data_IF_983418670114
#
_entry.id   IF_983418670114
#
_cell.length_a   1.000
_cell.length_b   1.000
_cell.length_c   1.000
_cell.angle_alpha   90.00
_cell.angle_beta   90.00
_cell.angle_gamma   90.00
#
_symmetry.space_group_name_H-M   'P 1'
#
loop_
_entity.id
_entity.type
_entity.pdbx_description
1 polymer ?
#
# COMPACT_ATOMS: atom_id res chain seq x y z
N UNK A 1 -5.57 20.57 -16.54
CA UNK A 1 -6.22 20.04 -16.01
C UNK A 1 -5.57 18.57 -15.30
N UNK A 2 -5.77 18.37 -14.06
CA UNK A 2 -5.58 17.34 -13.56
C UNK A 2 -6.73 16.47 -13.54
N UNK A 3 -6.51 14.90 -14.17
CA UNK A 3 -8.06 14.09 -14.29
C UNK A 3 -8.09 13.11 -13.59
N UNK A 4 -8.79 13.70 -12.59
CA UNK A 4 -9.13 12.74 -11.35
C UNK A 4 -9.21 10.93 -11.81
N UNK A 5 -8.02 10.31 -10.97
CA UNK A 5 -8.92 8.80 -11.69
C UNK A 5 -10.24 8.24 -11.86
N UNK A 6 -10.75 7.79 -12.33
CA UNK A 6 -12.16 6.92 -12.64
C UNK A 6 -11.50 5.07 -12.35
N UNK A 7 -11.77 4.76 -11.98
CA UNK A 7 -11.77 3.40 -11.73
C UNK A 7 -12.26 2.34 -12.39
N UNK A 8 -12.19 1.82 -12.90
CA UNK A 8 -12.60 0.34 -14.39
C UNK A 8 -13.80 0.07 -13.71
N UNK A 9 -15.04 0.48 -14.62
CA UNK A 9 -16.51 0.10 -14.03
C UNK A 9 -16.45 -1.62 -13.64
N UNK A 10 -15.75 -2.24 -14.55
CA UNK A 10 -16.45 -3.45 -14.88
C UNK A 10 -14.95 -4.45 -14.17
N UNK A 11 -14.30 -3.79 -12.63
CA UNK A 11 -12.98 -4.07 -12.13
C UNK A 11 -13.32 -5.77 -11.00
N UNK A 12 -14.76 -5.48 -10.85
CA UNK A 12 -15.62 -6.92 -10.23
C UNK A 12 -16.30 -7.36 -11.14
N UNK A 13 -16.42 -7.06 -12.22
CA UNK A 13 -17.70 -8.47 -13.00
C UNK A 13 -17.01 -8.96 -14.59
N UNK A 14 -16.00 -8.54 -14.64
CA UNK A 14 -15.11 -9.35 -15.78
C UNK A 14 -14.05 -10.48 -15.10
N UNK A 15 -14.24 -10.73 -13.81
CA UNK A 15 -13.31 -11.75 -12.92
C UNK A 15 -13.39 -13.14 -12.84
N UNK A 16 -12.78 -14.23 -13.31
CA UNK A 16 -13.06 -15.60 -12.84
C UNK A 16 -13.24 -15.78 -11.64
N UNK A 17 -14.26 -16.96 -11.97
CA UNK A 17 -15.14 -17.64 -10.55
C UNK A 17 -14.37 -17.78 -9.28
N UNK A 18 -14.31 -17.29 -8.26
CA UNK A 18 -13.74 -17.81 -7.17
C UNK A 18 -11.92 -16.44 -7.03
N UNK A 19 -12.34 -15.51 -7.66
CA UNK A 19 -11.50 -14.44 -7.44
C UNK A 19 -11.45 -14.23 -6.25
N UNK A 20 -12.29 -13.55 -5.44
CA UNK A 20 -12.30 -13.31 -4.05
C UNK A 20 -12.64 -15.03 -2.82
N UNK A 21 -11.31 -14.27 -2.18
CA UNK A 21 -11.56 -15.66 -1.39
C UNK A 21 -11.46 -15.55 0.32
N UNK A 22 -12.63 -16.12 0.76
CA UNK A 22 -12.46 -16.03 1.82
C UNK A 22 -10.71 -16.06 3.17
N UNK A 23 -10.86 -15.17 3.44
CA UNK A 23 -9.35 -15.34 4.58
C UNK A 23 -10.14 -16.10 5.92
N UNK A 24 -9.59 -17.79 5.52
CA UNK A 24 -10.15 -18.69 6.50
C UNK A 24 -11.23 -18.59 6.67
N UNK A 25 -11.95 -18.51 8.03
CA UNK A 25 -13.27 -18.93 8.88
C UNK A 25 -14.00 -17.19 8.78
N UNK A 26 -13.22 -16.15 8.17
CA UNK A 26 -13.51 -14.64 8.50
C UNK A 26 -14.98 -14.79 7.47
N UNK A 27 -15.04 -13.34 7.69
CA UNK A 27 -16.17 -13.30 6.71
C UNK A 27 -15.42 -11.80 5.38
N UNK A 28 -14.06 -11.66 5.79
CA UNK A 28 -13.29 -10.93 4.95
C UNK A 28 -13.17 -12.01 3.76
N UNK A 29 -13.30 -11.14 2.68
CA UNK A 29 -12.93 -11.62 1.32
C UNK A 29 -11.48 -10.96 0.70
N UNK A 30 -10.07 -11.29 0.10
CA UNK A 30 -9.35 -10.94 -0.15
C UNK A 30 -9.53 -11.27 -1.46
N UNK A 31 -8.94 -10.71 -2.63
CA UNK A 31 -8.61 -11.11 -4.21
C UNK A 31 -7.48 -12.24 -3.99
N UNK A 32 -7.72 -13.11 -5.19
CA UNK A 32 -6.79 -14.08 -5.18
C UNK A 32 -5.21 -13.86 -5.35
N UNK A 33 -4.91 -12.39 -5.86
CA UNK A 33 -3.43 -11.85 -6.32
C UNK A 33 -4.03 -10.55 -5.39
N UNK A 34 -2.78 -10.35 -4.48
CA UNK A 34 -2.50 -9.43 -3.90
C UNK A 34 -1.28 -8.36 -4.41
N UNK A 35 -1.41 -6.97 -4.20
CA UNK A 35 -0.24 -6.17 -4.46
C UNK A 35 0.49 -5.95 -3.50
N UNK A 36 1.78 -6.27 -3.43
CA UNK A 36 2.73 -6.13 -2.27
C UNK A 36 3.40 -4.82 -2.37
N UNK A 37 3.53 -4.17 -1.62
CA UNK A 37 4.52 -2.21 -2.07
C UNK A 37 5.78 -2.74 -0.79
N UNK A 38 6.48 -3.71 -1.35
CA UNK A 38 7.77 -3.78 -0.52
C UNK A 38 8.90 -3.33 -1.86
N UNK A 39 8.80 -3.35 -2.81
CA UNK A 39 9.82 -2.51 -3.60
C UNK A 39 9.01 -1.75 -4.66
N UNK A 40 9.60 -0.75 -5.37
CA UNK A 40 9.30 0.06 -6.35
C UNK A 40 8.28 0.89 -5.95
N UNK A 41 8.08 1.35 -4.88
CA UNK A 41 7.12 2.57 -4.08
C UNK A 41 8.17 3.30 -2.93
N UNK A 42 9.82 3.15 -3.05
CA UNK A 42 10.53 3.90 -2.11
C UNK A 42 10.93 5.23 -2.52
N UNK A 43 11.90 5.75 -2.47
CA UNK A 43 12.49 6.95 -2.69
C UNK A 43 12.83 6.60 -4.50
N UNK A 44 12.96 8.06 -5.06
CA UNK A 44 13.94 8.33 -6.41
C UNK A 44 14.88 7.23 -6.60
N UNK A 45 15.47 6.45 -7.81
CA UNK A 45 16.25 5.50 -8.13
C UNK A 45 16.66 4.68 -7.26
N UNK A 46 15.33 4.07 -6.47
CA UNK A 46 15.80 3.08 -5.58
C UNK A 46 14.44 2.13 -6.25
N UNK A 47 14.08 2.10 -7.14
CA UNK A 47 13.18 1.08 -8.21
C UNK A 47 13.68 0.36 -9.09
N UNK A 48 13.43 -0.74 -9.69
CA UNK A 48 13.95 -1.30 -10.94
C UNK A 48 14.47 -0.25 -12.06
N UNK A 49 13.39 0.43 -12.36
CA UNK A 49 13.13 1.18 -13.43
C UNK A 49 13.90 2.64 -13.30
N UNK A 50 14.98 2.38 -12.51
CA UNK A 50 16.06 3.59 -12.58
C UNK A 50 15.41 4.99 -12.79
N UNK A 51 14.14 5.49 -12.04
CA UNK A 51 13.60 7.23 -12.32
C UNK A 51 14.44 7.91 -12.02
N UNK A 52 14.61 8.82 -12.52
CA UNK A 52 16.00 9.84 -12.48
C UNK A 52 15.25 11.19 -11.54
N UNK A 53 14.04 11.39 -11.61
CA UNK A 53 13.07 12.26 -10.97
C UNK A 53 11.55 11.58 -10.19
N UNK A 54 11.40 12.78 -9.38
CA UNK A 54 10.29 12.29 -8.07
C UNK A 54 8.76 12.15 -9.53
N UNK A 55 8.22 13.29 -10.38
CA UNK A 55 7.49 13.04 -11.12
C UNK A 55 7.13 11.72 -11.60
N UNK A 56 7.67 11.41 -12.67
CA UNK A 56 8.19 10.60 -13.62
C UNK A 56 8.01 9.11 -12.42
N UNK A 57 8.66 9.25 -11.27
CA UNK A 57 8.87 7.69 -10.27
C UNK A 57 7.32 7.54 -9.90
N UNK A 58 6.82 8.83 -9.34
CA UNK A 58 5.38 8.66 -8.70
C UNK A 58 4.33 8.97 -9.49
N UNK A 59 4.18 8.99 -10.45
CA UNK A 59 3.68 8.42 -12.11
C UNK A 59 3.55 6.84 -11.89
N UNK A 60 4.61 6.64 -11.98
CA UNK A 60 4.65 4.44 -12.53
C UNK A 60 4.17 4.27 -11.10
N UNK A 61 4.01 4.49 -10.28
CA UNK A 61 3.70 3.79 -8.93
C UNK A 61 2.20 4.36 -8.48
N UNK A 62 1.70 5.20 -9.33
CA UNK A 62 0.05 5.77 -9.43
C UNK A 62 -0.14 4.44 -10.19
N UNK A 63 0.22 4.46 -11.70
CA UNK A 63 0.13 3.29 -12.44
C UNK A 63 -0.11 2.12 -12.02
N UNK A 64 1.04 1.77 -11.29
CA UNK A 64 1.03 0.19 -10.76
C UNK A 64 -0.52 -0.14 -10.01
N UNK A 65 -0.75 0.75 -9.15
CA UNK A 65 -1.62 0.90 -8.02
C UNK A 65 -2.97 1.01 -8.38
N UNK A 66 -3.28 1.81 -9.70
CA UNK A 66 -4.36 1.95 -10.66
C UNK A 66 -4.59 0.44 -11.46
N UNK A 67 -3.62 -0.08 -11.98
CA UNK A 67 -3.48 -0.99 -12.91
C UNK A 67 -4.24 -2.58 -12.07
N UNK A 68 -3.58 -2.06 -10.62
CA UNK A 68 -3.88 -3.44 -9.95
C UNK A 68 -5.20 -3.18 -9.68
N UNK A 69 -5.79 -1.91 -9.08
CA UNK A 69 -7.70 -2.09 -8.49
C UNK A 69 -8.36 -1.96 -9.86
N UNK A 70 -8.11 -1.76 -11.35
CA UNK A 70 -8.99 -1.94 -12.51
C UNK A 70 -8.97 -3.12 -12.72
N UNK A 71 -8.07 -4.35 -12.22
CA UNK A 71 -7.57 -5.87 -12.31
C UNK A 71 -8.61 -6.44 -10.82
N UNK A 72 -9.36 -5.77 -10.06
CA UNK A 72 -9.85 -5.95 -8.88
C UNK A 72 -9.23 -6.57 -7.95
N UNK A 73 -7.58 -5.97 -8.03
CA UNK A 73 -6.89 -6.03 -6.81
C UNK A 73 -7.06 -5.60 -5.92
N UNK A 74 -8.03 -5.47 -4.83
CA UNK A 74 -8.57 -4.53 -3.86
C UNK A 74 -7.39 -5.08 -2.28
N UNK A 75 -6.34 -5.49 -2.17
CA UNK A 75 -5.22 -5.56 -0.89
C UNK A 75 -4.02 -5.04 -1.46
N UNK A 76 -3.97 -3.80 -1.10
CA UNK A 76 -2.34 -3.21 -0.82
C UNK A 76 -1.61 -3.72 0.27
N UNK A 77 -0.37 -4.09 0.37
CA UNK A 77 0.58 -4.86 1.52
C UNK A 77 1.72 -4.41 1.46
N UNK A 78 1.64 -3.56 2.93
CA UNK A 78 3.18 -2.42 3.27
C UNK A 78 3.60 -2.99 4.70
N UNK A 79 4.93 -2.28 4.94
CA UNK A 79 5.13 -2.86 6.15
C UNK A 79 6.17 -1.16 6.23
N UNK A 80 6.08 -1.16 7.79
CA UNK A 80 6.57 0.04 8.30
C UNK A 80 8.16 0.77 7.59
N UNK A 81 9.17 -0.72 6.99
CA UNK A 81 10.51 -0.55 6.15
C UNK A 81 10.47 -0.46 5.18
N UNK A 82 9.19 -1.25 4.94
CA UNK A 82 9.49 -0.80 3.01
C UNK A 82 9.57 0.59 2.01
N UNK A 83 10.66 0.37 0.94
CA UNK A 83 11.32 1.42 0.69
C UNK A 83 12.31 0.90 -0.35
N UNK A 84 13.31 1.46 -0.58
CA UNK A 84 14.18 2.07 0.60
C UNK A 84 14.06 3.64 0.07
N UNK A 85 13.97 4.99 1.75
CA UNK A 85 14.25 4.48 2.68
C UNK A 85 13.48 4.13 3.42
N UNK A 86 13.35 3.16 4.57
CA UNK A 86 12.34 2.77 5.35
C UNK A 86 11.09 3.87 6.01
N UNK A 87 10.17 3.42 5.31
CA UNK A 87 9.00 3.92 5.64
C UNK A 87 8.09 4.75 4.23
N UNK A 88 9.05 5.29 3.15
CA UNK A 88 8.78 6.22 2.07
C UNK A 88 7.94 5.29 1.40
N UNK A 89 7.42 3.88 1.31
CA UNK A 89 6.93 3.00 0.55
C UNK A 89 5.39 3.67 0.98
N UNK A 90 4.92 3.82 2.28
CA UNK A 90 3.71 4.34 2.95
C UNK A 90 3.61 6.04 2.62
N UNK A 91 4.21 6.43 2.93
CA UNK A 91 4.61 7.87 2.54
C UNK A 91 4.03 7.85 0.93
N UNK A 92 4.58 7.24 0.27
CA UNK A 92 3.94 6.79 -1.12
C UNK A 92 2.52 6.96 -1.65
N UNK A 93 2.77 5.48 -1.45
CA UNK A 93 1.04 5.06 -1.13
C UNK A 93 0.48 5.65 -0.55
N UNK A 94 0.29 6.35 0.71
CA UNK A 94 -0.63 7.18 1.32
C UNK A 94 -1.13 8.73 0.28
N UNK A 95 0.24 9.37 -0.02
CA UNK A 95 0.10 10.28 -1.27
C UNK A 95 -0.93 9.71 -2.02
N UNK A 96 -0.68 8.66 -2.75
CA UNK A 96 -1.78 8.51 -3.83
C UNK A 96 -2.83 8.07 -3.38
N UNK A 97 -3.29 7.35 -2.24
CA UNK A 97 -4.61 6.70 -1.56
C UNK A 97 -5.00 8.16 -1.12
N UNK A 98 -4.58 9.53 -0.90
CA UNK A 98 -5.41 10.31 -0.53
C UNK A 98 -5.91 11.04 -1.84
N UNK A 99 -4.74 11.33 -2.36
CA UNK A 99 -5.15 12.29 -4.25
C UNK A 99 -6.19 11.78 -4.74
N UNK A 100 -5.86 10.24 -5.42
CA UNK A 100 -6.23 9.34 -6.10
C UNK A 100 -7.14 8.45 -6.30
N UNK A 101 -7.15 7.67 -4.85
CA UNK A 101 -7.94 6.46 -4.58
C UNK A 101 -9.18 7.16 -3.19
N UNK A 102 -9.13 8.14 -2.86
CA UNK A 102 -9.96 8.55 -1.37
C UNK A 102 -10.96 8.13 -1.42
N UNK A 103 -12.18 8.47 -2.19
CA UNK A 103 -13.38 8.09 -3.43
C UNK A 103 -13.58 6.16 -2.93
N UNK A 104 -12.59 5.31 -3.03
CA UNK A 104 -12.63 4.12 -2.95
C UNK A 104 -12.02 3.16 -1.87
N UNK A 105 -11.75 4.07 -0.65
CA UNK A 105 -11.03 3.83 0.72
C UNK A 105 -11.82 2.39 1.01
N UNK A 106 -13.31 2.20 0.97
CA UNK A 106 -13.91 1.71 1.52
C UNK A 106 -13.63 0.32 0.41
N UNK A 107 -13.28 0.33 -0.10
CA UNK A 107 -13.11 -0.82 -1.77
C UNK A 107 -11.79 -1.21 -1.62
N UNK A 108 -10.70 -0.88 -0.43
CA UNK A 108 -9.88 -1.17 -0.47
C UNK A 108 -8.73 -1.71 1.11
N UNK A 109 -8.13 -2.86 0.60
CA UNK A 109 -7.72 -3.74 2.29
C UNK A 109 -5.69 -3.12 2.17
N UNK A 110 -5.94 -2.12 3.23
CA UNK A 110 -4.57 -2.05 3.86
C UNK A 110 -4.34 -2.50 4.76
N UNK A 111 -2.85 -3.53 4.65
CA UNK A 111 -2.07 -4.01 5.81
C UNK A 111 -0.74 -3.22 5.82
N UNK A 112 -0.24 -2.98 6.95
CA UNK A 112 0.94 -2.72 7.82
C UNK A 112 1.34 -3.57 8.78
N UNK A 113 2.87 -3.48 8.65
CA UNK A 113 3.49 -4.61 10.06
C UNK A 113 4.50 -3.64 10.37
N UNK A 114 5.05 -4.44 11.85
CA UNK A 114 6.13 -3.89 12.52
C UNK A 114 6.51 -4.98 12.77
N UNK A 115 7.71 -5.27 13.05
CA UNK A 115 8.74 -6.52 13.52
C UNK A 115 10.43 -6.74 13.39
N UNK A 116 10.53 -6.22 11.94
CA UNK A 116 11.68 -6.22 11.49
C UNK A 116 12.36 -4.76 11.95
N UNK A 117 13.65 -4.06 11.77
CA UNK A 117 14.09 -2.84 11.91
C UNK A 117 13.68 -1.69 10.82
N UNK A 118 13.49 -0.88 11.70
CA UNK A 118 12.65 0.31 11.18
C UNK A 118 13.45 1.44 11.93
N UNK A 119 13.71 1.70 12.76
CA UNK A 119 15.02 3.19 13.73
C UNK A 119 15.77 2.02 14.66
N UNK A 120 17.29 3.02 14.89
CA UNK A 120 17.71 2.29 15.49
C UNK A 120 17.84 2.51 16.94
N UNK A 121 18.54 1.80 18.04
CA UNK A 121 17.77 1.53 19.60
C UNK A 121 16.78 0.24 19.61
N UNK A 122 16.91 0.07 21.58
CA UNK A 122 16.30 -0.79 21.39
C UNK A 122 14.56 -0.94 21.11
N UNK A 123 13.99 0.05 20.63
CA UNK A 123 12.98 0.18 20.58
C UNK A 123 12.45 0.41 18.91
N UNK A 124 13.23 0.08 17.59
CA UNK A 124 13.11 0.17 16.60
C UNK A 124 13.13 -1.58 15.93
N UNK A 125 12.76 -2.72 17.01
CA UNK A 125 12.94 -3.82 15.96
C UNK A 125 12.03 -4.71 17.08
N UNK A 126 11.30 -5.92 17.04
CA UNK A 126 11.26 -6.87 17.47
C UNK A 126 9.92 -6.79 18.17
N UNK A 127 9.18 -7.86 19.03
CA UNK A 127 7.83 -7.58 19.20
C UNK A 127 7.33 -6.99 20.50
N UNK A 128 8.14 -6.32 21.22
CA UNK A 128 7.93 -5.04 22.05
C UNK A 128 6.92 -4.82 21.70
N UNK A 129 5.62 -4.36 23.05
CA UNK A 129 4.48 -3.33 23.04
C UNK A 129 4.68 -2.09 22.58
N UNK A 130 6.08 -1.40 23.36
CA UNK A 130 6.23 -0.47 22.97
C UNK A 130 6.84 -0.03 21.44
N UNK A 131 7.06 -0.78 20.51
CA UNK A 131 7.72 -0.52 19.11
C UNK A 131 6.43 -0.59 18.34
N UNK A 132 5.22 -1.87 18.49
CA UNK A 132 4.68 -2.36 17.62
C UNK A 132 3.35 -0.80 18.08
N UNK A 133 3.14 -0.39 18.53
CA UNK A 133 2.16 0.54 18.96
C UNK A 133 2.68 2.06 18.40
N UNK A 134 4.10 2.22 18.84
CA UNK A 134 4.71 3.42 18.04
C UNK A 134 4.83 3.34 16.68
N UNK A 135 5.29 2.44 15.78
CA UNK A 135 5.50 1.67 14.84
C UNK A 135 3.89 2.25 13.87
N UNK A 136 2.90 1.38 14.44
CA UNK A 136 1.43 1.70 13.92
C UNK A 136 1.10 2.81 13.81
N UNK A 137 1.51 3.82 15.28
CA UNK A 137 1.01 5.43 14.77
C UNK A 137 1.84 6.13 13.50
N UNK A 138 3.28 5.55 13.58
CA UNK A 138 3.86 6.14 12.55
C UNK A 138 3.56 6.06 11.14
N UNK A 139 3.09 4.60 10.84
CA UNK A 139 2.84 4.14 9.88
C UNK A 139 1.29 4.59 9.23
N UNK A 140 0.46 4.65 10.12
CA UNK A 140 -0.99 5.68 10.09
C UNK A 140 -0.70 7.29 9.69
N UNK A 141 0.01 7.67 10.43
CA UNK A 141 0.89 9.50 9.62
C UNK A 141 1.36 9.10 8.49
N UNK A 142 1.93 8.46 8.24
CA UNK A 142 2.42 8.08 6.92
C UNK A 142 1.54 7.97 6.08
N UNK A 143 0.80 6.82 5.83
CA UNK A 143 -0.43 6.76 5.11
C UNK A 143 -1.52 7.81 5.09
N UNK A 144 -1.60 8.62 6.09
CA UNK A 144 -2.52 9.20 6.04
C UNK A 144 -3.69 8.62 6.66
N UNK A 145 -3.98 7.76 7.30
CA UNK A 145 -5.11 6.77 7.29
C UNK A 145 -5.68 6.51 8.92
N UNK A 146 -6.70 6.71 9.28
CA UNK A 146 -7.44 6.41 10.25
C UNK A 146 -6.79 5.06 10.84
N UNK A 147 -6.98 4.13 10.03
CA UNK A 147 -7.18 2.66 10.58
C UNK A 147 -6.32 1.92 9.12
N UNK A 148 -5.92 0.99 9.48
CA UNK A 148 -5.46 -0.38 8.48
C UNK A 148 -6.39 -1.20 8.78
N UNK A 149 -6.55 -2.21 7.77
CA UNK A 149 -7.97 -3.26 8.01
C UNK A 149 -6.70 -4.25 8.39
#
# INVERSE_FOLDING_TARGET
MNSTYTAHPDRYTRLQPAWFRRCGKSGLMLPSITLGCWHNFGGVGTDAGHHEDERTFHENCRQMLFAAFDLGITHFDLANNYGPPPGSAEERVGRILKSDLSAYRDEIIISTKAGYRMTPGPYGEWGSRKYMLASLDASLRRMQLDYVD
#
